data_IF_319397628250
#
_entry.id   IF_319397628250
#
_cell.length_a   1.000
_cell.length_b   1.000
_cell.length_c   1.000
_cell.angle_alpha   90.00
_cell.angle_beta   90.00
_cell.angle_gamma   90.00
#
_symmetry.space_group_name_H-M   'P 1'
#
loop_
_entity.id
_entity.type
_entity.pdbx_description
1 polymer ?
#
# COMPACT_ATOMS: atom_id res chain seq x y z
N UNK A 1 44.43 -25.37 57.03
CA UNK A 1 43.65 -26.36 55.80
C UNK A 1 42.23 -25.58 55.56
N UNK A 2 41.77 -25.76 57.35
CA UNK A 2 40.31 -24.90 57.64
C UNK A 2 40.75 -23.78 57.26
N UNK A 3 41.56 -22.91 57.46
CA UNK A 3 42.02 -21.04 57.19
C UNK A 3 41.07 -20.85 55.56
N UNK A 4 42.39 -21.75 54.91
CA UNK A 4 42.20 -21.74 53.70
C UNK A 4 40.67 -21.81 52.86
N UNK A 5 39.95 -22.58 53.13
CA UNK A 5 38.62 -22.81 52.79
C UNK A 5 37.76 -22.06 53.48
N UNK A 6 37.70 -21.42 54.71
CA UNK A 6 36.76 -20.08 55.21
C UNK A 6 37.61 -19.04 53.91
N UNK A 7 38.42 -18.89 53.79
CA UNK A 7 38.89 -17.46 52.73
C UNK A 7 38.52 -17.67 51.20
N UNK A 8 38.47 -19.01 50.91
CA UNK A 8 37.70 -19.43 49.89
C UNK A 8 36.51 -19.28 49.63
N UNK A 9 35.43 -19.07 50.58
CA UNK A 9 33.84 -19.13 50.64
C UNK A 9 33.80 -17.66 50.74
N UNK A 10 34.64 -17.14 51.47
CA UNK A 10 34.45 -15.69 51.80
C UNK A 10 34.74 -14.80 50.58
N UNK A 11 35.65 -14.88 49.75
CA UNK A 11 35.83 -14.48 47.94
C UNK A 11 34.81 -14.89 47.52
N UNK A 12 34.27 -16.09 47.53
CA UNK A 12 33.58 -16.03 46.34
C UNK A 12 32.21 -15.57 46.98
N UNK A 13 31.66 -15.38 47.94
CA UNK A 13 30.25 -14.57 48.84
C UNK A 13 30.58 -13.35 48.17
N UNK A 14 31.54 -12.71 47.78
CA UNK A 14 32.37 -11.16 47.64
C UNK A 14 32.16 -10.82 46.08
N UNK A 15 32.40 -12.21 45.33
CA UNK A 15 32.36 -12.13 44.35
C UNK A 15 30.93 -12.20 43.73
N UNK A 16 30.07 -12.80 44.00
CA UNK A 16 28.23 -13.41 44.29
C UNK A 16 27.86 -11.79 44.27
N UNK A 17 28.05 -11.33 45.72
CA UNK A 17 27.41 -9.90 46.11
C UNK A 17 27.80 -8.58 44.95
N UNK A 18 29.03 -8.52 44.97
CA UNK A 18 29.50 -7.35 43.99
C UNK A 18 30.21 -7.54 42.48
N UNK A 19 29.82 -8.81 41.54
CA UNK A 19 30.15 -9.07 40.69
C UNK A 19 28.92 -8.79 39.60
N UNK A 20 27.88 -8.39 40.37
CA UNK A 20 26.16 -8.33 39.94
C UNK A 20 25.92 -6.84 39.33
N UNK A 21 26.96 -5.57 39.23
CA UNK A 21 26.75 -4.23 39.20
C UNK A 21 27.50 -3.83 38.30
N UNK A 22 26.71 -4.94 36.66
CA UNK A 22 26.75 -4.28 35.31
C UNK A 22 25.52 -4.80 34.55
N UNK A 23 24.33 -3.91 34.92
CA UNK A 23 23.78 -3.35 33.85
C UNK A 23 23.09 -2.56 34.58
N UNK A 24 23.04 -1.14 34.11
CA UNK A 24 22.61 -0.06 34.61
C UNK A 24 21.74 0.14 33.24
N UNK A 25 20.61 0.13 32.89
CA UNK A 25 19.82 -0.15 31.36
C UNK A 25 20.02 1.50 30.97
N UNK A 26 21.17 2.06 30.56
CA UNK A 26 21.35 3.13 29.89
C UNK A 26 19.84 3.37 28.88
N UNK A 27 19.21 4.10 29.30
CA UNK A 27 17.87 4.71 28.54
C UNK A 27 18.15 4.64 27.53
N UNK A 28 18.01 4.02 26.71
CA UNK A 28 18.31 4.07 25.18
C UNK A 28 17.68 5.20 24.06
N UNK A 29 18.38 6.31 23.76
CA UNK A 29 17.84 7.78 23.79
C UNK A 29 16.68 7.12 22.46
N UNK A 30 15.61 7.40 22.03
CA UNK A 30 15.16 6.96 21.03
C UNK A 30 15.23 7.72 19.64
N UNK A 31 15.73 7.13 18.79
CA UNK A 31 15.86 7.80 17.55
C UNK A 31 15.13 8.74 17.22
N UNK A 32 15.05 9.77 16.68
CA UNK A 32 13.91 10.39 15.96
C UNK A 32 13.00 10.34 14.83
N UNK A 33 12.13 10.31 14.89
CA UNK A 33 11.30 9.66 13.82
C UNK A 33 11.25 10.43 13.07
N UNK A 34 11.19 10.32 11.23
CA UNK A 34 11.13 11.25 9.95
C UNK A 34 9.88 10.79 8.96
N UNK A 35 9.23 11.39 8.71
CA UNK A 35 8.23 11.03 7.40
C UNK A 35 8.97 10.56 6.71
N UNK A 36 8.59 9.72 5.29
CA UNK A 36 9.01 9.60 4.50
C UNK A 36 7.81 9.42 3.10
N UNK A 37 8.21 9.50 1.80
CA UNK A 37 7.14 9.49 1.10
C UNK A 37 6.77 7.77 1.07
N UNK A 38 5.36 7.64 0.71
CA UNK A 38 4.39 6.50 0.82
C UNK A 38 4.58 5.58 -0.42
N UNK A 39 4.49 6.31 -1.42
CA UNK A 39 5.35 5.33 -2.77
C UNK A 39 6.79 5.89 -3.00
N UNK A 40 7.52 5.10 -3.64
CA UNK A 40 9.22 4.83 -4.03
C UNK A 40 8.72 5.68 -5.64
N UNK A 41 10.26 6.05 -6.43
CA UNK A 41 10.46 6.43 -7.52
C UNK A 41 9.73 5.84 -8.55
N UNK A 42 9.67 4.47 -8.23
CA UNK A 42 9.78 3.47 -8.96
C UNK A 42 7.67 2.98 -9.44
N UNK A 43 7.17 3.06 -8.25
CA UNK A 43 6.16 2.61 -7.97
C UNK A 43 5.41 3.77 -8.20
N UNK A 44 5.45 5.16 -8.15
CA UNK A 44 4.87 6.32 -8.78
C UNK A 44 4.34 5.79 -10.19
N UNK A 45 4.96 5.84 -11.41
CA UNK A 45 4.24 6.01 -12.32
C UNK A 45 3.79 4.77 -12.69
N UNK A 46 4.07 3.44 -12.11
CA UNK A 46 3.29 1.87 -11.79
C UNK A 46 1.94 2.20 -11.81
N UNK A 47 1.84 3.01 -10.21
CA UNK A 47 0.07 2.91 -9.63
C UNK A 47 -0.10 4.44 -10.81
N UNK A 48 -0.38 5.32 -11.25
CA UNK A 48 -0.38 6.08 -12.15
C UNK A 48 -1.34 5.18 -13.63
N UNK A 49 -0.30 3.99 -13.79
CA UNK A 49 -0.32 3.14 -15.41
C UNK A 49 -1.63 2.30 -14.73
N UNK A 50 -1.95 1.82 -13.58
CA UNK A 50 -2.48 1.06 -12.89
C UNK A 50 -4.12 1.79 -13.20
N UNK A 51 -4.37 2.94 -12.43
CA UNK A 51 -5.27 3.97 -12.35
C UNK A 51 -5.65 4.50 -13.82
N UNK A 52 -4.46 4.65 -14.84
CA UNK A 52 -5.29 4.64 -16.06
C UNK A 52 -5.81 3.39 -16.88
N UNK A 53 -5.30 2.51 -16.71
CA UNK A 53 -5.89 1.14 -17.61
C UNK A 53 -7.19 0.42 -16.63
N UNK A 54 -7.34 0.49 -15.10
CA UNK A 54 -8.31 0.04 -14.70
C UNK A 54 -9.27 0.96 -14.50
N UNK A 55 -9.78 2.11 -15.05
CA UNK A 55 -10.65 3.13 -14.59
C UNK A 55 -12.06 2.95 -13.53
N UNK A 56 -12.44 1.32 -13.85
CA UNK A 56 -13.40 0.55 -13.26
C UNK A 56 -13.14 -0.26 -11.55
N UNK A 57 -11.78 0.15 -11.54
CA UNK A 57 -11.14 -0.58 -10.61
C UNK A 57 -10.70 0.17 -9.46
N UNK A 58 -10.73 -0.47 -8.20
CA UNK A 58 -9.64 0.43 -6.94
C UNK A 58 -8.05 -0.19 -6.91
N UNK A 59 -7.08 0.81 -7.17
CA UNK A 59 -6.11 1.02 -6.89
C UNK A 59 -5.67 1.33 -5.40
N UNK A 60 -5.21 0.40 -4.59
CA UNK A 60 -4.54 0.91 -2.80
C UNK A 60 -3.47 0.43 -3.14
N UNK A 61 -2.32 1.60 -2.72
CA UNK A 61 -0.98 1.31 -2.57
C UNK A 61 -0.67 1.05 -0.68
N UNK A 62 0.92 0.60 -0.70
CA UNK A 62 1.73 0.11 -0.26
C UNK A 62 0.60 -0.71 1.16
N UNK A 63 -0.19 -1.74 0.80
CA UNK A 63 -1.27 -2.61 1.53
C UNK A 63 -0.36 -3.43 2.56
N UNK A 64 -0.76 -3.69 3.68
CA UNK A 64 -0.06 -4.21 4.28
C UNK A 64 -0.75 -5.71 4.58
N UNK A 65 -0.05 -7.11 4.72
CA UNK A 65 -0.30 -8.21 4.27
C UNK A 65 -1.87 -8.78 5.33
N UNK A 66 -1.45 -8.41 6.48
CA UNK A 66 -2.99 -8.02 7.96
C UNK A 66 -4.05 -7.32 7.49
N UNK A 67 -3.85 -7.12 6.30
CA UNK A 67 -5.45 -5.90 5.45
C UNK A 67 -6.17 -7.27 4.55
N UNK A 68 -5.55 -8.01 4.39
CA UNK A 68 -5.76 -8.50 3.62
C UNK A 68 -5.95 -10.61 4.03
N UNK A 69 -5.43 -10.99 4.87
CA UNK A 69 -4.91 -12.11 4.89
C UNK A 69 -5.20 -12.54 6.80
N UNK A 70 -5.62 -13.35 7.14
CA UNK A 70 -5.72 -13.92 8.43
C UNK A 70 -4.64 -15.21 8.83
N UNK A 71 -5.14 -15.75 9.86
CA UNK A 71 -4.80 -16.84 10.27
C UNK A 71 -4.76 -17.54 11.73
N UNK A 72 -5.36 -18.80 12.29
CA UNK A 72 -5.21 -19.07 14.15
C UNK A 72 -3.43 -19.31 14.29
N UNK A 73 -3.33 -18.27 15.12
CA UNK A 73 -2.62 -18.89 16.25
C UNK A 73 -0.89 -17.41 15.98
N UNK A 74 -0.66 -17.05 16.91
CA UNK A 74 0.58 -16.02 16.83
C UNK A 74 1.79 -15.99 15.96
N UNK A 75 1.89 -17.90 16.09
CA UNK A 75 3.24 -18.13 15.43
C UNK A 75 3.33 -17.81 13.50
N UNK A 76 1.94 -18.37 13.11
CA UNK A 76 1.55 -18.34 11.47
C UNK A 76 1.41 -16.74 10.90
N UNK A 77 0.67 -15.75 12.01
CA UNK A 77 0.23 -14.55 11.94
C UNK A 77 1.92 -13.79 12.01
N UNK A 78 3.28 -14.20 12.27
CA UNK A 78 4.24 -13.74 12.35
C UNK A 78 5.23 -13.92 11.37
N UNK A 79 4.27 -14.66 10.45
CA UNK A 79 5.03 -15.14 9.39
C UNK A 79 4.77 -13.84 7.76
N UNK A 80 3.60 -13.06 8.07
CA UNK A 80 3.35 -11.58 7.24
C UNK A 80 3.00 -10.47 7.95
N UNK A 81 2.71 -10.51 9.41
CA UNK A 81 2.17 -8.77 9.94
C UNK A 81 3.22 -7.89 9.57
N UNK A 82 4.16 -8.19 9.31
CA UNK A 82 5.71 -7.43 8.72
C UNK A 82 5.63 -7.01 7.34
N UNK A 83 4.79 -7.81 6.58
CA UNK A 83 4.83 -7.72 4.96
C UNK A 83 3.99 -6.73 4.34
N UNK A 84 4.64 -6.29 3.41
CA UNK A 84 3.69 -5.00 2.30
C UNK A 84 3.52 -5.08 1.30
N UNK A 85 2.62 -5.23 0.36
CA UNK A 85 2.79 -5.49 -1.35
C UNK A 85 2.60 -4.17 -1.77
N UNK A 86 3.46 -3.48 -2.64
CA UNK A 86 3.27 -2.58 -3.25
C UNK A 86 1.72 -1.98 -3.87
N UNK A 87 1.24 -2.66 -4.47
CA UNK A 87 -0.57 -2.48 -4.29
C UNK A 87 -1.45 -3.72 -4.69
N UNK A 88 -2.91 -3.10 -4.33
CA UNK A 88 -4.05 -3.99 -4.37
C UNK A 88 -5.18 -3.67 -5.18
N UNK A 89 -5.57 -4.34 -6.12
CA UNK A 89 -6.56 -4.11 -7.08
C UNK A 89 -7.67 -4.87 -6.71
N UNK A 90 -8.59 -4.41 -6.60
CA UNK A 90 -9.92 -3.93 -6.34
C UNK A 90 -11.28 -3.82 -7.40
N UNK A 91 -12.10 -5.18 -7.08
CA UNK A 91 -13.25 -4.33 -8.27
C UNK A 91 -14.31 -3.70 -7.32
N UNK A 92 -15.23 -3.34 -7.96
CA UNK A 92 -16.02 -2.42 -7.46
C UNK A 92 -17.69 -2.82 -6.39
N UNK A 93 -16.94 -4.07 -6.11
CA UNK A 93 -17.31 -4.89 -4.79
C UNK A 93 -16.05 -5.31 -3.24
N UNK A 94 -14.98 -4.50 -4.07
CA UNK A 94 -14.14 -4.31 -2.73
C UNK A 94 -13.51 -5.53 -2.66
N UNK A 95 -14.14 -6.71 -3.82
CA UNK A 95 -13.24 -7.82 -3.72
C UNK A 95 -11.94 -7.35 -4.65
N UNK A 96 -10.91 -8.30 -3.99
CA UNK A 96 -9.25 -8.93 -3.87
C UNK A 96 -9.56 -9.23 -6.04
N UNK A 97 -9.09 -8.51 -6.55
CA UNK A 97 -8.80 -8.84 -8.38
C UNK A 97 -7.43 -9.34 -8.47
N UNK A 98 -6.63 -8.94 -8.11
CA UNK A 98 -5.00 -9.04 -7.92
C UNK A 98 -4.26 -8.36 -6.98
N UNK A 99 -2.96 -8.63 -6.60
CA UNK A 99 -2.26 -8.29 -6.13
C UNK A 99 -0.95 -8.12 -7.13
N UNK A 100 -0.56 -6.74 -7.16
CA UNK A 100 0.05 -6.13 -7.70
C UNK A 100 2.09 -5.71 -7.60
N UNK A 101 3.16 -6.58 -7.44
CA UNK A 101 4.10 -6.15 -6.99
C UNK A 101 5.12 -5.80 -7.93
N UNK A 102 6.39 -5.00 -7.66
CA UNK A 102 7.22 -4.41 -8.71
C UNK A 102 9.03 -5.13 -8.07
N UNK A 103 9.54 -5.87 -9.43
CA UNK A 103 10.60 -6.55 -9.26
C UNK A 103 11.69 -5.48 -9.01
N UNK A 104 12.24 -4.78 -8.17
CA UNK A 104 13.13 -3.86 -8.26
C UNK A 104 15.11 -4.39 -8.63
N UNK A 105 15.17 -4.38 -9.68
CA UNK A 105 16.20 -4.59 -10.24
C UNK A 105 17.63 -4.78 -9.05
N UNK A 106 17.30 -4.30 -7.99
CA UNK A 106 18.35 -4.34 -6.97
C UNK A 106 18.58 -5.93 -6.36
N UNK A 107 17.89 -7.04 -6.99
CA UNK A 107 17.15 -7.81 -6.11
C UNK A 107 18.60 -8.82 -6.36
N UNK A 108 19.73 -8.77 -6.30
CA UNK A 108 21.01 -9.97 -6.39
C UNK A 108 20.94 -10.57 -4.78
N UNK A 109 20.28 -11.48 -5.01
CA UNK A 109 20.83 -11.83 -3.57
C UNK A 109 19.40 -12.12 -2.32
N UNK A 110 18.12 -11.94 -2.71
CA UNK A 110 16.89 -11.61 -1.81
C UNK A 110 15.83 -12.86 -2.35
N UNK A 111 16.46 -13.47 -3.62
CA UNK A 111 15.44 -14.34 -4.17
C UNK A 111 14.59 -15.31 -3.17
N UNK A 112 15.25 -16.04 -2.34
CA UNK A 112 14.71 -16.83 -1.38
C UNK A 112 13.43 -16.23 -1.03
N UNK A 113 13.82 -15.09 -0.36
CA UNK A 113 12.26 -13.96 0.71
C UNK A 113 11.57 -13.61 -0.41
N UNK A 114 11.64 -13.35 -1.34
CA UNK A 114 10.63 -13.49 -2.26
C UNK A 114 9.48 -14.59 -3.05
N UNK A 115 10.22 -15.72 -3.28
CA UNK A 115 9.36 -16.92 -3.02
C UNK A 115 8.83 -17.35 -1.88
N UNK A 116 9.10 -16.58 -0.78
CA UNK A 116 8.51 -17.18 0.68
C UNK A 116 7.43 -15.94 0.96
N UNK A 117 7.16 -14.79 0.15
CA UNK A 117 5.96 -13.98 0.09
C UNK A 117 5.10 -14.29 -0.59
N UNK A 118 5.56 -14.67 -2.20
CA UNK A 118 4.64 -15.04 -3.09
C UNK A 118 4.27 -16.66 -2.73
N UNK A 119 4.60 -17.51 -1.73
CA UNK A 119 4.17 -18.46 -1.78
C UNK A 119 2.74 -18.54 -0.14
N UNK A 120 2.97 -17.20 0.75
CA UNK A 120 2.15 -17.00 1.37
C UNK A 120 0.76 -16.42 0.73
N UNK A 121 0.93 -15.27 -0.26
CA UNK A 121 0.39 -14.58 -1.05
C UNK A 121 -0.86 -15.64 -1.90
N UNK A 122 -0.03 -16.82 -2.48
CA UNK A 122 -0.41 -17.99 -3.06
C UNK A 122 -1.50 -19.27 -2.37
N UNK A 123 -0.96 -19.16 -0.93
CA UNK A 123 -1.43 -19.80 0.10
C UNK A 123 -2.79 -19.16 0.68
N UNK A 124 -2.84 -18.06 0.72
CA UNK A 124 -4.38 -17.40 0.56
C UNK A 124 -5.24 -16.81 -0.69
N UNK A 125 -4.93 -17.87 -1.71
CA UNK A 125 -5.87 -17.94 -2.57
C UNK A 125 -5.44 -16.41 -3.84
N UNK A 126 -4.63 -15.46 -3.40
CA UNK A 126 -4.62 -14.27 -4.23
C UNK A 126 -4.11 -14.72 -5.42
N UNK A 127 -4.25 -13.93 -6.58
CA UNK A 127 -3.21 -13.95 -8.14
C UNK A 127 -2.43 -12.30 -7.63
N UNK A 128 -1.34 -12.76 -8.05
CA UNK A 128 -0.01 -11.49 -8.06
C UNK A 128 0.33 -11.72 -9.43
N UNK A 129 0.21 -10.08 -9.64
CA UNK A 129 0.58 -10.06 -11.25
C UNK A 129 2.44 -9.36 -10.34
N UNK A 130 3.52 -9.61 -11.22
CA UNK A 130 4.75 -8.64 -11.33
C UNK A 130 5.24 -8.01 -12.06
N UNK A 131 5.60 -6.76 -12.12
CA UNK A 131 6.38 -6.22 -13.26
C UNK A 131 7.75 -5.99 -12.50
N UNK A 132 9.02 -6.08 -13.55
CA UNK A 132 10.18 -6.14 -13.46
C UNK A 132 10.54 -4.34 -13.61
N UNK A 133 9.72 -3.56 -14.53
CA UNK A 133 9.37 -2.17 -14.89
C UNK A 133 8.25 -1.64 -14.89
N UNK A 134 7.94 -0.35 -14.98
CA UNK A 134 6.95 0.28 -15.48
C UNK A 134 5.91 -0.44 -16.50
N UNK A 135 5.02 -0.69 -16.35
CA UNK A 135 4.49 -1.28 -17.44
C UNK A 135 3.71 -0.42 -18.52
N UNK A 136 3.53 -0.39 -19.70
CA UNK A 136 2.14 0.50 -20.49
C UNK A 136 0.72 0.04 -20.20
N UNK A 137 0.08 0.99 -20.99
CA UNK A 137 -1.30 0.49 -20.66
C UNK A 137 -1.84 -0.63 -20.63
N UNK A 138 -1.97 -0.84 -21.76
CA UNK A 138 -1.89 -2.07 -22.62
C UNK A 138 -1.71 -3.25 -22.17
N UNK A 139 -0.61 -3.39 -21.69
CA UNK A 139 -0.16 -4.59 -20.87
C UNK A 139 -1.00 -4.93 -19.74
N UNK A 140 -0.79 -3.89 -18.98
CA UNK A 140 -2.17 -3.91 -18.12
C UNK A 140 -3.24 -4.72 -18.26
N UNK A 141 -3.59 -3.93 -19.30
CA UNK A 141 -4.57 -4.20 -19.58
C UNK A 141 -5.44 -6.17 -20.33
N UNK A 142 -4.49 -6.42 -20.82
CA UNK A 142 -4.30 -7.94 -21.40
C UNK A 142 -4.06 -8.18 -19.81
N UNK A 143 -2.87 -7.96 -19.21
CA UNK A 143 -2.94 -9.12 -18.05
C UNK A 143 -4.24 -9.17 -17.34
N UNK A 144 -5.19 -7.85 -16.68
CA UNK A 144 -6.26 -8.17 -16.10
C UNK A 144 -7.64 -8.58 -17.11
N UNK A 145 -7.37 -8.95 -18.05
CA UNK A 145 -8.15 -9.61 -18.97
C UNK A 145 -9.16 -8.50 -19.59
N UNK A 146 -8.93 -7.47 -19.68
CA UNK A 146 -9.62 -6.14 -20.33
C UNK A 146 -9.19 -6.42 -21.59
N UNK A 147 -9.98 -6.81 -22.40
CA UNK A 147 -10.52 -6.70 -23.73
C UNK A 147 -11.47 -6.07 -24.10
N UNK A 148 -10.79 -4.93 -24.51
CA UNK A 148 -12.47 -3.93 -25.03
C UNK A 148 -13.14 -4.91 -25.99
N UNK A 149 -14.52 -4.90 -24.78
CA UNK A 149 -15.31 -5.34 -26.07
C UNK A 149 -15.86 -4.62 -26.89
N UNK A 150 -15.71 -4.48 -27.96
CA UNK A 150 -16.22 -3.71 -28.74
C UNK A 150 -17.27 -3.13 -28.59
N UNK A 151 -18.09 -1.95 -28.00
CA UNK A 151 -19.26 -1.27 -27.94
C UNK A 151 -20.53 -2.49 -28.33
N UNK A 152 -21.41 -2.91 -27.88
CA UNK A 152 -21.91 -3.48 -28.28
C UNK A 152 -22.75 -2.35 -29.35
N UNK A 153 -22.89 -3.21 -30.79
CA UNK A 153 -23.16 -2.35 -31.82
C UNK A 153 -24.81 -2.28 -31.38
N UNK A 154 -25.49 -2.13 -30.55
CA UNK A 154 -27.24 -1.81 -31.05
C UNK A 154 -27.48 -1.14 -32.26
N UNK A 155 -27.31 -2.63 -32.87
CA UNK A 155 -28.22 -2.45 -34.08
C UNK A 155 -29.43 -1.27 -34.05
N UNK A 156 -29.39 -0.05 -34.45
CA UNK A 156 -30.36 0.78 -34.36
C UNK A 156 -31.33 0.16 -35.09
N UNK A 157 -33.20 -0.53 -34.60
CA UNK A 157 -34.09 -0.82 -36.11
C UNK A 157 -34.00 1.14 -36.43
N UNK A 158 -34.02 0.61 -37.54
CA UNK A 158 -34.27 1.61 -38.54
C UNK A 158 -36.35 1.78 -38.59
N UNK A 159 -36.93 2.53 -37.62
CA UNK A 159 -37.90 3.44 -37.71
C UNK A 159 -38.62 4.31 -38.56
N UNK A 160 -39.40 4.27 -39.49
CA UNK A 160 -39.76 5.25 -40.39
C UNK A 160 -39.99 6.35 -39.75
N UNK A 161 -39.58 7.65 -40.42
CA UNK A 161 -40.60 8.37 -40.22
C UNK A 161 -42.14 8.50 -40.42
N UNK A 162 -43.01 9.56 -39.13
CA UNK A 162 -43.82 10.24 -39.45
C UNK A 162 -43.95 11.39 -38.18
N UNK A 163 -45.19 12.69 -38.62
CA UNK A 163 -44.42 13.84 -38.09
C UNK A 163 -45.13 14.43 -36.87
N UNK A 164 -44.50 15.21 -36.37
CA UNK A 164 -45.39 16.73 -35.26
C UNK A 164 -46.40 16.10 -34.28
N UNK A 165 -45.73 16.44 -32.75
CA UNK A 165 -46.46 17.10 -31.86
C UNK A 165 -45.97 18.00 -30.42
N UNK A 166 -45.56 19.17 -30.68
CA UNK A 166 -45.39 19.93 -30.06
C UNK A 166 -45.42 19.86 -28.60
N UNK A 167 -44.40 19.32 -27.66
CA UNK A 167 -44.77 19.57 -26.25
C UNK A 167 -43.21 20.07 -25.86
N UNK A 168 -43.71 21.37 -25.40
CA UNK A 168 -42.26 21.99 -24.48
C UNK A 168 -42.21 21.20 -23.43
N UNK A 169 -40.66 20.76 -22.94
CA UNK A 169 -40.35 20.53 -21.50
C UNK A 169 -39.18 21.36 -21.26
N UNK A 170 -39.58 22.13 -20.43
CA UNK A 170 -38.58 22.81 -19.68
C UNK A 170 -37.03 21.73 -19.23
N UNK A 171 -36.35 22.07 -19.65
CA UNK A 171 -35.11 21.34 -19.09
C UNK A 171 -34.89 22.41 -17.22
N UNK A 172 -34.79 21.57 -16.46
CA UNK A 172 -34.09 21.71 -15.28
C UNK A 172 -32.57 21.31 -15.15
N UNK A 173 -32.22 22.31 -14.89
CA UNK A 173 -30.57 21.72 -14.96
C UNK A 173 -29.77 20.85 -12.98
N UNK A 174 -30.07 19.51 -13.32
CA UNK A 174 -29.84 19.41 -11.67
C UNK A 174 -28.59 20.23 -11.49
N UNK A 175 -28.65 20.31 -9.71
CA UNK A 175 -27.36 20.72 -8.73
C UNK A 175 -26.36 20.19 -9.05
N UNK A 176 -25.87 21.19 -9.82
CA UNK A 176 -23.93 20.91 -9.89
C UNK A 176 -23.08 20.36 -8.30
N UNK A 177 -22.91 19.95 -7.94
CA UNK A 177 -22.76 19.38 -6.81
C UNK A 177 -21.23 20.46 -6.26
N UNK A 178 -21.30 21.44 -5.73
CA UNK A 178 -20.00 22.03 -5.19
C UNK A 178 -18.54 21.46 -4.85
N UNK A 179 -18.23 21.37 -5.69
CA UNK A 179 -16.37 20.81 -5.13
C UNK A 179 -16.17 21.77 -4.10
N UNK A 180 -16.10 21.07 -2.51
CA UNK A 180 -15.61 21.84 -1.43
C UNK A 180 -13.70 22.00 -1.55
N UNK A 181 -13.73 23.24 -2.21
CA UNK A 181 -12.34 24.01 -2.30
C UNK A 181 -11.68 24.84 -1.05
N UNK A 182 -11.92 23.46 -0.12
CA UNK A 182 -11.39 24.14 1.20
C UNK A 182 -9.71 23.45 1.66
N UNK A 183 -9.44 22.68 0.81
CA UNK A 183 -7.78 21.95 0.64
C UNK A 183 -6.94 22.98 -0.22
N UNK A 184 -7.01 24.62 0.28
CA UNK A 184 -6.17 25.12 0.38
C UNK A 184 -5.54 25.92 1.18
N UNK A 185 -4.47 25.99 2.24
CA UNK A 185 -4.50 26.98 2.96
C UNK A 185 -3.06 27.31 2.32
N UNK A 186 -2.65 28.48 1.85
CA UNK A 186 -1.64 29.12 1.37
C UNK A 186 -1.76 30.36 1.68
N UNK A 187 -1.46 30.72 2.77
CA UNK A 187 -1.65 32.17 3.63
C UNK A 187 -0.10 32.60 3.13
N UNK A 188 -0.34 33.11 1.89
CA UNK A 188 1.30 34.30 1.39
C UNK A 188 0.42 35.33 2.19
N UNK A 189 1.61 35.89 3.65
CA UNK A 189 1.60 37.47 3.60
C UNK A 189 2.25 38.49 2.86
N UNK A 190 1.62 38.57 1.87
CA UNK A 190 2.45 40.27 1.53
C UNK A 190 2.57 40.70 2.11
N UNK A 191 3.60 41.07 3.20
CA UNK A 191 3.70 42.66 3.65
C UNK A 191 4.39 43.48 2.92
N UNK A 192 3.37 44.81 2.32
CA UNK A 192 3.47 46.08 1.38
C UNK A 192 2.12 46.41 2.11
N UNK A 193 2.28 47.44 2.85
CA UNK A 193 3.66 48.80 2.53
C UNK A 193 2.84 50.09 3.98
N UNK A 194 3.85 50.66 4.51
CA UNK A 194 3.69 52.16 4.09
C UNK A 194 4.00 52.79 5.31
N UNK A 195 5.46 53.86 4.17
CA UNK A 195 5.58 55.15 4.80
C UNK A 195 4.74 55.99 5.71
N UNK A 196 5.62 56.31 6.86
CA UNK A 196 5.32 57.79 7.22
C UNK A 196 6.59 58.33 8.40
#
# INVERSE_FOLDING_TARGET
MTWIVIFIVVAAIVVVVFGNDKKAKGKTERNPIKGKRILTMNEQPTFLRLKDALLDHFVLAQVAFSAFMTASGYATRNLFNRKVVDFVVLDKQFNIVAIVELDDSSHKGKEDKDADRDALIAEAGYRVIRYKRTPDVEQIKQDFGITAIAAPVIASPVIESQPVGTSTIEANPLPKTNLVSDAFIVEIETNEQKTS
#
